data_IF_812433117560
#
_entry.id   IF_812433117560
#
_cell.length_a   1.000
_cell.length_b   1.000
_cell.length_c   1.000
_cell.angle_alpha   90.00
_cell.angle_beta   90.00
_cell.angle_gamma   90.00
#
_symmetry.space_group_name_H-M   'P 1'
#
loop_
_entity.id
_entity.type
_entity.pdbx_description
1 polymer ?
#
# COMPACT_ATOMS: atom_id res chain seq x y z
N UNK A 1 22.70 32.25 7.65
CA UNK A 1 21.87 31.16 7.74
C UNK A 1 21.63 31.24 8.76
N UNK A 2 20.15 31.50 9.60
CA UNK A 2 19.78 31.46 11.14
C UNK A 2 19.43 29.39 11.48
N UNK A 3 20.83 29.07 11.88
CA UNK A 3 20.37 27.73 12.99
C UNK A 3 19.90 27.88 14.48
N UNK A 4 18.97 28.63 14.15
CA UNK A 4 17.92 28.26 15.55
C UNK A 4 17.44 26.95 15.45
N UNK A 5 18.37 26.59 17.03
CA UNK A 5 19.07 25.25 17.32
C UNK A 5 16.82 24.90 17.67
N UNK A 6 16.55 23.88 17.13
CA UNK A 6 15.28 23.10 17.07
C UNK A 6 15.41 22.74 18.40
N UNK A 7 14.45 23.04 19.39
CA UNK A 7 14.10 22.55 20.33
C UNK A 7 13.44 20.80 20.37
N UNK A 8 14.05 20.48 21.73
CA UNK A 8 13.63 18.67 21.49
C UNK A 8 12.44 18.09 20.93
N UNK A 9 11.30 18.87 21.64
CA UNK A 9 9.67 18.72 21.25
C UNK A 9 9.92 19.41 19.71
N UNK A 10 10.12 20.14 18.86
CA UNK A 10 9.96 20.50 17.90
C UNK A 10 10.49 19.29 16.83
N UNK A 11 11.97 18.94 17.09
CA UNK A 11 12.45 17.90 16.06
C UNK A 11 11.25 16.69 16.32
N UNK A 12 11.06 16.38 17.49
CA UNK A 12 9.97 15.34 17.37
C UNK A 12 8.71 15.10 17.07
N UNK A 13 8.10 16.47 16.59
CA UNK A 13 7.10 16.97 16.29
C UNK A 13 7.71 16.49 14.52
N UNK A 14 9.09 17.44 14.20
CA UNK A 14 8.98 17.31 12.72
C UNK A 14 9.31 15.52 11.99
N UNK A 15 9.85 15.18 13.06
CA UNK A 15 10.50 13.63 12.85
C UNK A 15 9.17 12.59 12.45
N UNK A 16 7.94 13.14 13.73
CA UNK A 16 6.73 12.05 13.20
C UNK A 16 5.76 12.91 11.97
N UNK A 17 6.01 13.83 11.75
CA UNK A 17 4.99 14.35 10.73
C UNK A 17 5.95 14.19 8.90
N UNK A 18 6.71 14.10 8.66
CA UNK A 18 7.58 13.60 7.83
C UNK A 18 7.91 12.34 7.64
N UNK A 19 7.71 11.61 8.68
CA UNK A 19 7.26 10.23 8.80
C UNK A 19 6.09 9.59 7.94
N UNK A 20 5.22 10.52 8.75
CA UNK A 20 3.99 10.34 7.81
C UNK A 20 3.52 10.68 6.67
N UNK A 21 4.52 12.19 5.82
CA UNK A 21 4.29 12.60 5.10
C UNK A 21 4.52 11.17 3.92
N UNK A 22 6.04 10.38 4.42
CA UNK A 22 6.75 9.99 2.79
C UNK A 22 6.11 8.43 3.11
N UNK A 23 4.77 8.20 4.63
CA UNK A 23 4.15 7.32 3.73
C UNK A 23 2.71 7.24 3.62
N UNK A 24 2.24 8.40 3.46
CA UNK A 24 1.10 8.85 2.56
C UNK A 24 1.86 8.85 1.32
N UNK A 25 2.89 9.88 0.90
CA UNK A 25 3.22 9.89 -0.33
C UNK A 25 3.86 8.31 -0.91
N UNK A 26 4.58 7.57 -0.12
CA UNK A 26 4.46 6.49 -1.20
C UNK A 26 3.42 5.57 -1.45
N UNK A 27 2.23 5.20 -0.19
CA UNK A 27 0.78 5.19 -0.60
C UNK A 27 0.38 5.55 -1.59
N UNK A 28 0.28 6.70 -2.10
CA UNK A 28 -0.42 7.19 -3.08
C UNK A 28 0.52 6.95 -4.23
N UNK A 29 1.76 6.52 -4.66
CA UNK A 29 2.73 6.52 -5.63
C UNK A 29 2.29 5.00 -6.28
N UNK A 30 2.46 4.32 -4.87
CA UNK A 30 2.14 2.81 -4.91
C UNK A 30 0.19 2.38 -5.40
N UNK A 31 -0.41 3.41 -5.23
CA UNK A 31 -1.89 3.33 -5.46
C UNK A 31 -2.37 3.49 -6.60
N UNK A 32 -1.32 4.83 -7.25
CA UNK A 32 -1.44 4.78 -8.41
C UNK A 32 -0.93 4.12 -9.43
N UNK A 33 0.49 3.53 -9.20
CA UNK A 33 0.86 2.60 -10.33
C UNK A 33 0.09 1.26 -9.76
N UNK A 34 -0.31 0.68 -8.77
CA UNK A 34 -1.14 -0.77 -8.36
C UNK A 34 -2.58 -0.32 -9.33
N UNK A 35 -3.03 0.89 -8.89
CA UNK A 35 -4.78 0.51 -10.34
C UNK A 35 -4.12 0.43 -11.75
N UNK A 36 -2.89 1.42 -11.99
CA UNK A 36 -2.74 1.04 -13.60
C UNK A 36 -2.66 -0.19 -14.08
N UNK A 37 -1.68 -0.79 -12.99
CA UNK A 37 -1.12 -2.30 -12.91
C UNK A 37 -2.37 -3.47 -13.04
N UNK A 38 -3.32 -3.37 -12.20
CA UNK A 38 -4.29 -4.03 -11.65
C UNK A 38 -5.21 -4.31 -13.38
N UNK A 39 -5.75 -2.31 -13.66
CA UNK A 39 -6.52 -2.55 -14.93
C UNK A 39 -6.15 -3.03 -16.30
N UNK A 40 -4.20 -3.20 -16.38
CA UNK A 40 -3.47 -4.20 -17.20
C UNK A 40 -3.80 -5.74 -16.99
N UNK A 41 -3.62 -6.09 -15.63
CA UNK A 41 -4.39 -7.38 -15.27
C UNK A 41 -5.37 -8.25 -15.52
N UNK A 42 -6.63 -6.95 -16.44
CA UNK A 42 -7.70 -7.46 -16.66
C UNK A 42 -7.70 -8.36 -18.19
N UNK A 43 -6.64 -7.41 -18.81
CA UNK A 43 -6.77 -7.64 -20.44
C UNK A 43 -5.43 -8.47 -20.56
N UNK A 44 -3.83 -8.34 -19.71
CA UNK A 44 -3.14 -9.05 -19.73
C UNK A 44 -2.61 -10.14 -18.52
N UNK A 45 -2.91 -11.35 -18.83
CA UNK A 45 -2.26 -12.24 -17.59
C UNK A 45 -1.28 -11.99 -16.39
N UNK A 46 0.16 -11.40 -17.80
CA UNK A 46 1.22 -11.54 -17.42
C UNK A 46 1.48 -10.70 -16.07
N UNK A 47 0.23 -9.37 -15.96
CA UNK A 47 0.39 -8.37 -15.22
C UNK A 47 -0.46 -8.61 -13.65
N UNK A 48 -0.88 -9.99 -13.47
CA UNK A 48 -2.04 -10.04 -12.48
C UNK A 48 -0.73 -10.40 -11.17
N UNK A 49 0.18 -11.20 -11.49
CA UNK A 49 0.92 -11.42 -10.66
C UNK A 49 2.37 -9.72 -10.07
N UNK A 50 2.13 -9.32 -10.95
CA UNK A 50 2.62 -7.35 -10.63
C UNK A 50 1.99 -7.02 -9.88
N UNK A 51 0.54 -7.12 -10.18
CA UNK A 51 -0.96 -6.23 -9.38
C UNK A 51 -0.67 -7.00 -8.22
N UNK A 52 -0.52 -8.67 -7.50
CA UNK A 52 -0.54 -8.89 -6.49
C UNK A 52 0.90 -8.41 -5.88
N UNK A 53 1.95 -8.67 -6.49
CA UNK A 53 3.06 -7.78 -6.06
C UNK A 53 3.19 -6.30 -5.00
N UNK A 54 2.36 -5.40 -5.77
CA UNK A 54 2.22 -3.83 -5.42
C UNK A 54 1.23 -4.40 -4.43
N UNK A 55 0.09 -5.08 -4.27
CA UNK A 55 -0.60 -5.13 -3.26
C UNK A 55 0.16 -5.61 -1.99
N UNK A 56 1.00 -6.63 -2.16
CA UNK A 56 2.11 -6.64 -0.67
C UNK A 56 2.31 -5.89 -0.18
N UNK A 57 3.02 -4.70 -1.35
CA UNK A 57 3.94 -3.89 -0.41
C UNK A 57 2.66 -2.85 -0.16
N UNK A 58 1.76 -2.43 -0.52
CA UNK A 58 0.81 -1.71 -0.39
C UNK A 58 0.03 -2.45 1.60
N UNK A 59 -0.11 -3.45 1.56
CA UNK A 59 -0.72 -4.27 2.46
C UNK A 59 0.80 -3.75 3.85
N UNK A 60 1.97 -4.07 3.08
CA UNK A 60 3.16 -3.94 4.79
C UNK A 60 2.86 -1.94 4.83
N UNK A 61 3.00 -1.85 3.80
CA UNK A 61 2.96 0.01 4.34
C UNK A 61 1.62 -0.05 5.24
N UNK A 62 0.22 -0.03 4.78
CA UNK A 62 -1.14 0.25 5.77
C UNK A 62 -0.65 -0.57 6.52
N UNK A 63 -0.39 -2.00 7.00
CA UNK A 63 -0.25 -2.20 7.92
C UNK A 63 1.05 -1.21 9.02
N UNK A 64 2.18 -0.88 8.40
CA UNK A 64 2.72 -0.56 9.08
C UNK A 64 2.13 1.23 9.65
N UNK A 65 1.27 1.78 9.05
CA UNK A 65 0.67 3.04 9.03
C UNK A 65 -0.53 2.62 10.26
N UNK A 66 -0.72 1.38 10.11
CA UNK A 66 -2.10 0.58 11.33
C UNK A 66 -3.47 1.36 10.74
N UNK A 67 -3.40 1.45 9.57
CA UNK A 67 -5.07 2.15 8.95
C UNK A 67 -5.71 0.74 8.18
N UNK A 68 -6.96 0.53 9.17
CA UNK A 68 -7.32 -0.91 9.11
C UNK A 68 -8.17 -1.05 7.49
N UNK A 69 -8.85 0.36 7.04
CA UNK A 69 -9.39 1.08 5.50
C UNK A 69 -8.69 0.30 4.57
N UNK A 70 -6.91 0.67 4.76
CA UNK A 70 -5.93 0.86 3.80
C UNK A 70 -5.75 -0.84 3.60
N UNK A 71 -5.34 -1.08 4.98
CA UNK A 71 -5.12 -3.01 5.25
C UNK A 71 -6.32 -3.89 4.23
N UNK A 72 -7.72 -3.40 4.47
CA UNK A 72 -8.70 -4.17 3.44
C UNK A 72 -8.63 -4.18 2.39
N UNK A 73 -8.03 -2.85 1.41
CA UNK A 73 -8.19 -2.37 0.51
C UNK A 73 -6.94 -3.29 -0.05
N UNK A 74 -6.20 -3.67 0.57
CA UNK A 74 -5.34 -4.26 0.45
C UNK A 74 -5.13 -6.16 -0.02
N UNK A 75 -6.43 -6.55 1.06
CA UNK A 75 -6.28 -7.43 0.92
C UNK A 75 -7.36 -7.40 0.29
N UNK A 76 -8.39 -6.72 -0.26
CA UNK A 76 -9.16 -7.09 -1.58
C UNK A 76 -8.13 -7.40 -2.70
N UNK A 77 -7.22 -6.66 -3.09
CA UNK A 77 -6.34 -6.91 -4.46
C UNK A 77 -5.69 -7.40 -4.44
N UNK A 78 -5.43 -7.92 -3.29
CA UNK A 78 -4.14 -9.67 -3.42
C UNK A 78 -5.80 -10.61 -3.43
N UNK A 79 -6.87 -10.47 -2.96
CA UNK A 79 -8.04 -11.69 -3.22
C UNK A 79 -7.88 -11.37 -4.77
N UNK A 80 -7.98 -10.46 -5.35
CA UNK A 80 -8.51 -10.26 -6.72
C UNK A 80 -7.59 -11.04 -7.34
N UNK A 81 -6.33 -10.65 -8.01
CA UNK A 81 -5.08 -11.36 -8.29
C UNK A 81 -5.13 -12.64 -7.88
N UNK A 82 -6.02 -13.24 -6.79
CA UNK A 82 -5.77 -14.97 -6.33
C UNK A 82 -7.40 -15.80 -7.14
N UNK A 83 -8.15 -14.42 -7.26
CA UNK A 83 -9.35 -15.21 -8.23
C UNK A 83 -8.92 -15.22 -9.36
N UNK A 84 -8.42 -14.10 -9.84
CA UNK A 84 -7.61 -14.09 -11.50
C UNK A 84 -6.71 -15.69 -12.09
N UNK A 85 -6.16 -16.04 -10.34
CA UNK A 85 -5.27 -17.54 -10.73
C UNK A 85 -5.84 -18.42 -10.69
N UNK A 86 -7.37 -18.32 -10.81
CA UNK A 86 -8.62 -19.31 -10.30
C UNK A 86 -8.38 -19.95 -9.01
N UNK A 87 -7.53 -19.35 -7.94
CA UNK A 87 -7.68 -19.87 -6.64
C UNK A 87 -8.62 -18.94 -5.83
N UNK A 88 -9.68 -19.64 -5.90
CA UNK A 88 -11.14 -18.81 -5.35
C UNK A 88 -11.02 -18.91 -3.76
N UNK A 89 -10.35 -20.55 -3.49
CA UNK A 89 -10.58 -20.54 -2.20
C UNK A 89 -9.62 -20.05 -1.20
N UNK A 90 -8.08 -19.64 -1.49
CA UNK A 90 -7.62 -18.67 -1.07
C UNK A 90 -8.03 -16.89 -0.97
N UNK A 91 -8.37 -16.79 -2.19
CA UNK A 91 -8.92 -15.22 -2.39
C UNK A 91 -10.06 -14.91 -1.38
N UNK A 92 -11.03 -16.00 -0.98
CA UNK A 92 -11.66 -15.88 -0.44
C UNK A 92 -11.59 -15.55 1.45
N UNK A 93 -10.43 -16.57 1.83
CA UNK A 93 -10.06 -17.02 3.17
C UNK A 93 -9.19 -15.43 3.51
N UNK A 94 -8.65 -15.18 2.34
CA UNK A 94 -7.96 -13.75 2.65
C UNK A 94 -9.27 -12.48 2.62
N UNK A 95 -10.34 -12.39 2.09
CA UNK A 95 -11.01 -11.35 2.68
C UNK A 95 -12.02 -11.43 4.10
N UNK A 96 -12.32 -12.96 4.41
CA UNK A 96 -13.22 -13.43 5.48
C UNK A 96 -12.42 -12.90 6.98
#
# INVERSE_FOLDING_TARGET
MNTSIISGEEYRVYTVVHRALDMEWLFWSLSTLGGAISAMADYLPSFIDKARLVSFKQLHLASFIGDPVLISRCKLFIALSLAQKNRIKAAADIVR
#
